data_IF_321604775086
#
_entry.id   IF_321604775086
#
_cell.length_a   1.000
_cell.length_b   1.000
_cell.length_c   1.000
_cell.angle_alpha   90.00
_cell.angle_beta   90.00
_cell.angle_gamma   90.00
#
_symmetry.space_group_name_H-M   'P 1'
#
loop_
_entity.id
_entity.type
_entity.pdbx_description
1 polymer ?
#
# COMPACT_ATOMS: atom_id res chain seq x y z
N UNK A 1 9.32 13.14 4.09
CA UNK A 1 8.54 12.18 3.29
C UNK A 1 8.74 12.35 1.63
N UNK A 2 8.90 13.69 0.87
CA UNK A 2 9.00 14.03 -0.29
C UNK A 2 9.95 13.25 -0.85
N UNK A 3 11.46 13.42 0.04
CA UNK A 3 12.40 12.15 -0.84
C UNK A 3 12.37 11.00 -1.08
N UNK A 4 11.35 10.39 -0.10
CA UNK A 4 10.94 8.72 -0.36
C UNK A 4 9.99 8.65 -0.97
N UNK A 5 8.80 9.19 -1.59
CA UNK A 5 8.41 9.08 -2.72
C UNK A 5 9.07 9.24 -3.91
N UNK A 6 9.48 10.55 -4.38
CA UNK A 6 10.88 10.57 -5.70
C UNK A 6 11.31 9.51 -5.41
N UNK A 7 12.21 9.02 -4.55
CA UNK A 7 12.15 7.37 -4.58
C UNK A 7 11.72 6.37 -4.99
N UNK A 8 10.74 6.45 -4.63
CA UNK A 8 9.52 5.08 -4.82
C UNK A 8 9.09 5.11 -6.23
N UNK A 9 8.44 6.24 -6.82
CA UNK A 9 8.27 7.03 -7.71
C UNK A 9 9.84 6.29 -8.93
N UNK A 10 11.24 6.81 -8.93
CA UNK A 10 11.69 6.23 -9.67
C UNK A 10 12.18 4.75 -9.47
N UNK A 11 12.17 4.21 -8.33
CA UNK A 11 12.39 2.68 -8.22
C UNK A 11 11.28 1.83 -9.24
N UNK A 12 9.64 2.50 -9.31
CA UNK A 12 8.53 2.29 -9.83
C UNK A 12 8.78 1.90 -11.62
N UNK A 13 9.87 3.26 -11.83
CA UNK A 13 9.73 3.18 -13.52
C UNK A 13 11.15 1.95 -13.99
N UNK A 14 11.22 1.55 -12.93
CA UNK A 14 12.20 0.54 -13.35
C UNK A 14 11.77 -1.07 -13.01
N UNK A 15 10.44 -1.15 -12.44
CA UNK A 15 9.72 -2.56 -12.05
C UNK A 15 9.68 -3.26 -12.78
N UNK A 16 9.69 -4.40 -13.23
CA UNK A 16 9.83 -5.49 -14.22
C UNK A 16 8.53 -6.24 -14.04
N UNK A 17 7.48 -6.05 -13.16
CA UNK A 17 6.29 -6.58 -13.22
C UNK A 17 5.00 -6.38 -14.04
N UNK A 18 4.61 -6.93 -14.42
CA UNK A 18 4.35 -6.26 -15.74
C UNK A 18 2.74 -5.61 -14.44
N UNK A 19 2.13 -4.71 -14.92
CA UNK A 19 0.53 -4.18 -14.05
C UNK A 19 -0.43 -5.29 -13.58
N UNK A 20 -0.69 -6.45 -14.17
CA UNK A 20 -1.51 -7.66 -13.91
C UNK A 20 -0.79 -8.20 -12.91
N UNK A 21 0.67 -8.38 -12.69
CA UNK A 21 1.58 -8.96 -11.77
C UNK A 21 1.57 -7.99 -10.34
N UNK A 22 1.56 -6.66 -10.76
CA UNK A 22 1.59 -5.87 -9.60
C UNK A 22 0.10 -5.88 -8.60
N UNK A 23 -0.69 -5.86 -9.67
CA UNK A 23 -1.94 -6.21 -9.13
C UNK A 23 -2.29 -7.01 -8.63
N UNK A 24 -1.77 -8.04 -9.00
CA UNK A 24 -1.55 -9.35 -8.05
C UNK A 24 -1.10 -9.59 -6.43
N UNK A 25 -0.14 -8.85 -6.65
CA UNK A 25 1.25 -8.40 -5.99
C UNK A 25 0.17 -7.38 -4.51
N UNK A 26 -0.33 -6.69 -4.79
CA UNK A 26 -1.46 -5.44 -4.30
C UNK A 26 -2.34 -6.39 -3.35
N UNK A 27 -2.46 -7.53 -4.16
CA UNK A 27 -3.94 -8.15 -3.68
C UNK A 27 -3.47 -9.17 -2.77
N UNK A 28 -1.52 -10.08 -2.58
CA UNK A 28 -1.29 -10.67 -1.97
C UNK A 28 -0.28 -9.73 -0.33
N UNK A 29 -0.23 -8.62 -0.45
CA UNK A 29 -0.01 -7.82 0.46
C UNK A 29 -1.35 -7.23 1.35
N UNK A 30 -2.32 -7.34 0.55
CA UNK A 30 -3.66 -7.48 1.77
C UNK A 30 -4.07 -8.24 2.47
N UNK A 31 -3.93 -9.64 1.83
CA UNK A 31 -3.23 -10.87 2.34
C UNK A 31 -2.72 -10.95 3.27
N UNK A 32 -1.48 -10.34 3.18
CA UNK A 32 -0.22 -10.64 4.25
C UNK A 32 -0.87 -9.71 5.33
N UNK A 33 -1.29 -8.45 5.63
CA UNK A 33 -2.05 -7.54 5.99
C UNK A 33 -2.95 -8.34 6.81
N UNK A 34 -3.74 -9.08 6.52
CA UNK A 34 -5.23 -9.82 7.00
C UNK A 34 -4.62 -10.74 7.71
N UNK A 35 -3.80 -11.69 7.85
CA UNK A 35 -3.27 -12.52 8.28
C UNK A 35 -2.16 -11.91 9.42
N UNK A 36 -1.59 -10.85 9.73
CA UNK A 36 -0.99 -10.47 10.34
C UNK A 36 -1.90 -9.77 11.42
N UNK A 37 -3.00 -9.46 10.88
CA UNK A 37 -3.85 -8.56 11.96
C UNK A 37 -4.64 -10.31 12.51
N UNK A 38 -4.75 -11.07 12.00
CA UNK A 38 -5.44 -12.06 12.60
C UNK A 38 -4.53 -12.67 13.62
N UNK A 39 -3.62 -13.01 13.04
CA UNK A 39 -2.47 -13.39 14.07
C UNK A 39 -2.24 -12.69 15.44
N UNK A 40 -1.91 -11.33 15.24
CA UNK A 40 -1.99 -9.92 16.52
C UNK A 40 -2.96 -10.70 17.13
N UNK A 41 -4.51 -10.42 16.99
CA UNK A 41 -5.14 -10.91 17.54
C UNK A 41 -5.66 -12.21 18.06
N UNK A 42 -4.77 -12.76 17.77
CA UNK A 42 -5.13 -14.81 17.98
C UNK A 42 -6.22 -14.92 18.04
N UNK A 43 -6.90 -14.98 16.73
CA UNK A 43 -7.91 -15.60 15.88
C UNK A 43 -7.89 -16.99 16.00
N UNK A 44 -8.68 -17.71 16.15
CA UNK A 44 -8.83 -19.01 16.00
C UNK A 44 -8.46 -19.45 14.12
N UNK A 45 -6.74 -20.52 14.80
CA UNK A 45 -6.55 -21.17 13.48
C UNK A 45 -5.43 -19.97 12.64
N UNK A 46 -5.67 -18.91 13.47
CA UNK A 46 -4.27 -17.98 12.92
C UNK A 46 -2.91 -17.69 13.80
N UNK A 47 -3.21 -18.05 15.33
CA UNK A 47 -2.15 -17.83 16.32
C UNK A 47 -1.02 -19.06 15.95
N UNK A 48 -0.90 -19.82 15.51
CA UNK A 48 0.38 -20.62 15.23
C UNK A 48 1.31 -20.03 14.63
N UNK A 49 1.14 -18.72 14.07
CA UNK A 49 2.13 -18.08 13.57
C UNK A 49 2.90 -16.82 14.27
N UNK A 50 2.31 -16.44 15.50
CA UNK A 50 2.74 -15.70 16.50
C UNK A 50 2.95 -14.35 16.05
N UNK A 51 2.21 -13.93 15.20
CA UNK A 51 2.44 -12.34 14.99
C UNK A 51 2.03 -11.28 15.44
N UNK A 52 3.20 -10.20 15.56
CA UNK A 52 2.73 -8.82 16.32
C UNK A 52 2.33 -8.08 15.56
N UNK A 53 1.90 -6.71 16.60
CA UNK A 53 1.35 -5.49 16.25
C UNK A 53 2.59 -4.80 15.02
N UNK A 54 3.82 -4.87 15.07
CA UNK A 54 5.04 -4.00 14.22
C UNK A 54 4.46 -5.10 12.72
N UNK A 55 4.91 -6.51 12.68
CA UNK A 55 4.38 -6.97 11.44
C UNK A 55 3.06 -6.96 10.57
N UNK A 56 1.97 -6.40 11.59
CA UNK A 56 0.82 -5.88 11.03
C UNK A 56 0.94 -4.25 10.02
N UNK A 57 1.71 -3.53 10.49
CA UNK A 57 2.65 -1.90 10.05
C UNK A 57 3.47 -2.32 9.08
N UNK A 58 4.21 -3.52 8.94
CA UNK A 58 4.87 -3.52 7.86
C UNK A 58 4.32 -3.82 6.70
N UNK A 59 3.52 -4.84 6.91
CA UNK A 59 2.43 -5.40 5.76
C UNK A 59 1.46 -4.53 4.97
N UNK A 60 1.18 -3.44 6.27
CA UNK A 60 0.33 -1.89 5.41
C UNK A 60 1.35 -1.07 4.53
N UNK A 61 2.89 -1.38 5.17
CA UNK A 61 3.84 -0.67 4.33
C UNK A 61 3.97 -1.02 2.91
N UNK A 62 4.00 -2.32 2.86
CA UNK A 62 4.25 -3.12 1.34
C UNK A 62 2.76 -3.12 1.11
N UNK A 63 1.57 -2.53 1.64
CA UNK A 63 0.51 -2.99 0.54
C UNK A 63 0.69 -1.20 -0.22
N UNK A 64 1.33 0.27 0.90
CA UNK A 64 1.18 1.20 0.48
C UNK A 64 2.19 1.56 -0.74
N UNK A 65 3.18 0.45 -0.60
CA UNK A 65 4.77 0.29 -1.38
C UNK A 65 4.25 0.40 -2.62
N UNK A 66 3.58 -1.09 -2.83
CA UNK A 66 2.97 -1.57 -4.06
C UNK A 66 1.95 -1.05 -4.94
N UNK A 67 1.13 -0.50 -3.97
CA UNK A 67 -0.01 0.81 -4.70
C UNK A 67 0.67 2.13 -5.43
N UNK A 68 1.42 2.24 -4.09
CA UNK A 68 2.19 3.95 -5.18
C UNK A 68 3.34 3.58 -6.17
N UNK A 69 3.82 2.20 -5.86
CA UNK A 69 4.64 1.64 -7.53
C UNK A 69 3.65 1.47 -8.65
N UNK A 70 2.58 0.71 -8.10
CA UNK A 70 1.38 0.63 -9.21
C UNK A 70 0.88 1.85 -10.12
N UNK A 71 0.51 2.64 -9.07
CA UNK A 71 0.36 4.28 -9.73
C UNK A 71 0.87 4.90 -10.78
N UNK A 72 2.60 5.08 -9.75
CA UNK A 72 3.63 5.84 -10.72
C UNK A 72 4.09 4.80 -11.56
N UNK A 73 3.74 3.52 -11.65
CA UNK A 73 3.77 3.32 -13.68
C UNK A 73 2.64 3.48 -14.48
N UNK A 74 1.49 3.46 -13.79
CA UNK A 74 0.76 4.10 -14.92
C UNK A 74 0.58 5.73 -14.98
N UNK A 75 1.27 6.50 -14.21
CA UNK A 75 1.01 8.22 -14.18
C UNK A 75 2.21 8.57 -15.12
N UNK A 76 1.45 9.80 -16.13
CA UNK A 76 2.28 10.34 -17.03
C UNK A 76 3.04 11.75 -16.78
N UNK A 77 2.74 12.02 -15.36
CA UNK A 77 3.67 13.25 -15.28
C UNK A 77 3.63 13.30 -14.22
N UNK A 78 4.36 14.25 -13.09
CA UNK A 78 4.90 14.70 -11.34
C UNK A 78 3.83 15.42 -10.70
N UNK A 79 2.81 14.86 -9.95
CA UNK A 79 2.00 15.93 -8.92
C UNK A 79 0.63 14.76 -9.42
N UNK A 80 0.05 14.46 -10.36
CA UNK A 80 -0.89 13.44 -10.42
C UNK A 80 -1.73 12.74 -8.87
N UNK A 81 -0.44 12.14 -8.06
CA UNK A 81 -0.87 11.14 -7.09
C UNK A 81 -1.64 12.34 -6.11
N UNK A 82 -0.54 13.89 -5.76
CA UNK A 82 -1.36 14.29 -4.90
C UNK A 82 -2.63 15.63 -5.87
N UNK A 83 -2.46 15.31 -6.63
CA UNK A 83 -4.00 15.96 -7.26
C UNK A 83 -5.44 14.56 -6.62
N UNK A 84 -5.37 13.50 -6.66
CA UNK A 84 -6.23 12.28 -6.66
C UNK A 84 -6.17 12.41 -5.27
N UNK A 85 -5.11 12.76 -4.76
CA UNK A 85 -5.57 11.78 -3.59
C UNK A 85 -6.31 13.56 -2.68
N UNK A 86 -5.79 14.77 -2.60
CA UNK A 86 -6.27 15.89 -2.19
C UNK A 86 -7.80 16.02 -2.36
N UNK A 87 -8.21 15.48 -3.82
CA UNK A 87 -9.73 15.06 -4.07
C UNK A 87 -10.39 14.29 -3.13
N UNK A 88 -9.54 13.29 -2.63
CA UNK A 88 -10.44 12.25 -1.42
C UNK A 88 -10.13 12.60 -0.57
N UNK A 89 -9.35 13.40 -0.19
CA UNK A 89 -9.07 13.83 1.37
C UNK A 89 -10.18 15.03 1.51
N UNK A 90 -10.42 16.12 0.85
CA UNK A 90 -11.32 17.28 0.95
C UNK A 90 -13.00 16.61 1.29
N UNK A 91 -13.12 15.62 -0.15
CA UNK A 91 -14.38 15.18 -0.07
C UNK A 91 -14.38 13.90 1.33
N UNK A 92 -13.42 13.79 1.62
CA UNK A 92 -13.56 12.79 2.92
C UNK A 92 -13.60 13.72 4.33
N UNK A 93 -13.15 15.20 4.53
CA UNK A 93 -13.17 16.02 5.76
C UNK A 93 -14.90 16.75 4.97
N UNK A 94 -15.59 17.39 4.00
CA UNK A 94 -16.41 17.75 3.61
C UNK A 94 -17.60 16.61 4.66
N UNK A 95 -17.59 15.32 4.96
CA UNK A 95 -18.46 14.18 5.64
C UNK A 95 -17.79 14.13 6.79
N UNK A 96 -17.08 14.50 7.49
CA UNK A 96 -16.39 14.28 9.18
C UNK A 96 -16.89 15.65 9.66
N UNK A 97 -16.81 16.74 9.34
CA UNK A 97 -17.38 18.29 9.54
C UNK A 97 -18.58 18.49 9.23
#
# INVERSE_FOLDING_TARGET
MEQLLKKIQYLSTHEKKTLEQMVLKLSEEVGETSQAMLSYMNANGSEYKQLNISDVKEECADVILVALSLFYKLSNNEGELQEFLSKKVDKWESVMT
#
